data_IF_670767696698
#
_entry.id   IF_670767696698
#
_cell.length_a   1.000
_cell.length_b   1.000
_cell.length_c   1.000
_cell.angle_alpha   90.00
_cell.angle_beta   90.00
_cell.angle_gamma   90.00
#
_symmetry.space_group_name_H-M   'P 1'
#
loop_
_entity.id
_entity.type
_entity.pdbx_description
1 polymer ?
#
# COMPACT_ATOMS: atom_id res chain seq x y z
N UNK A 1 -51.98 -13.79 -23.67
CA UNK A 1 -51.42 -14.54 -22.43
C UNK A 1 -52.57 -13.55 -21.33
N UNK A 2 -53.38 -14.60 -20.71
CA UNK A 2 -54.00 -14.28 -19.42
C UNK A 2 -53.40 -13.21 -18.48
N UNK A 3 -53.60 -12.08 -17.84
CA UNK A 3 -52.67 -11.83 -16.87
C UNK A 3 -52.77 -12.38 -16.19
N UNK A 4 -53.37 -13.36 -15.47
CA UNK A 4 -52.86 -14.86 -14.13
C UNK A 4 -52.19 -15.09 -14.14
N UNK A 5 -52.33 -15.88 -15.47
CA UNK A 5 -50.69 -16.55 -15.80
C UNK A 5 -49.60 -16.01 -15.83
N UNK A 6 -49.32 -14.90 -16.13
CA UNK A 6 -48.39 -13.85 -16.06
C UNK A 6 -47.86 -14.20 -14.58
N UNK A 7 -48.95 -13.69 -13.68
CA UNK A 7 -48.71 -13.43 -11.64
C UNK A 7 -48.18 -14.91 -11.72
N UNK A 8 -48.53 -15.94 -11.95
CA UNK A 8 -48.51 -17.14 -11.55
C UNK A 8 -47.09 -17.88 -11.80
N UNK A 9 -46.82 -17.16 -13.22
CA UNK A 9 -45.24 -17.34 -13.49
C UNK A 9 -44.46 -16.93 -12.66
N UNK A 10 -44.90 -15.23 -12.53
CA UNK A 10 -44.13 -14.42 -11.98
C UNK A 10 -43.30 -15.20 -10.41
N UNK A 11 -44.61 -15.27 -9.68
CA UNK A 11 -44.58 -15.84 -8.26
C UNK A 11 -44.24 -17.25 -7.84
N UNK A 12 -44.65 -17.87 -8.77
CA UNK A 12 -43.69 -19.44 -8.79
C UNK A 12 -41.66 -18.70 -9.16
N UNK A 13 -41.76 -18.17 -10.09
CA UNK A 13 -40.06 -17.79 -9.73
C UNK A 13 -39.77 -17.27 -8.71
N UNK A 14 -40.21 -16.38 -7.59
CA UNK A 14 -39.83 -15.60 -7.20
C UNK A 14 -39.58 -16.52 -5.90
N UNK A 15 -40.53 -17.68 -5.70
CA UNK A 15 -40.49 -18.63 -4.58
C UNK A 15 -39.67 -19.38 -5.04
N UNK A 16 -39.27 -19.99 -5.90
CA UNK A 16 -38.16 -20.97 -6.71
C UNK A 16 -36.55 -20.01 -6.04
N UNK A 17 -36.58 -19.07 -6.48
CA UNK A 17 -35.44 -17.94 -6.18
C UNK A 17 -35.32 -18.02 -4.79
N UNK A 18 -36.23 -17.69 -3.81
CA UNK A 18 -36.10 -17.08 -2.95
C UNK A 18 -36.09 -18.59 -1.57
N UNK A 19 -36.43 -19.99 -2.09
CA UNK A 19 -36.27 -20.98 -1.29
C UNK A 19 -35.13 -21.30 -1.72
N UNK A 20 -34.07 -21.48 -3.25
CA UNK A 20 -32.89 -21.18 -2.73
C UNK A 20 -31.93 -20.19 -2.56
N UNK A 21 -32.07 -19.34 -2.24
CA UNK A 21 -31.56 -18.39 -1.57
C UNK A 21 -31.57 -18.96 0.18
N UNK A 22 -32.68 -19.57 0.48
CA UNK A 22 -32.81 -19.31 2.10
C UNK A 22 -32.00 -20.62 2.45
N UNK A 23 -32.13 -21.72 1.19
CA UNK A 23 -31.75 -22.81 1.76
C UNK A 23 -30.16 -22.69 1.70
N UNK A 24 -29.45 -21.80 0.20
CA UNK A 24 -27.70 -21.75 0.69
C UNK A 24 -27.58 -21.08 1.58
N UNK A 25 -28.11 -19.98 2.31
CA UNK A 25 -27.93 -19.26 3.46
C UNK A 25 -28.05 -20.12 4.84
N UNK A 26 -28.73 -21.08 4.72
CA UNK A 26 -29.01 -22.05 5.77
C UNK A 26 -27.77 -23.11 6.10
N UNK A 27 -27.72 -23.32 4.79
CA UNK A 27 -26.41 -24.61 4.72
C UNK A 27 -24.72 -23.88 4.73
N UNK A 28 -24.53 -22.38 4.35
CA UNK A 28 -23.73 -21.66 5.22
C UNK A 28 -23.84 -21.30 6.69
N UNK A 29 -25.02 -21.26 7.27
CA UNK A 29 -24.95 -21.02 8.52
C UNK A 29 -24.48 -22.43 9.23
N UNK A 30 -25.44 -23.65 8.93
CA UNK A 30 -24.86 -25.17 9.62
C UNK A 30 -23.42 -25.23 9.09
N UNK A 31 -22.89 -24.76 7.53
CA UNK A 31 -21.12 -25.43 7.42
C UNK A 31 -20.75 -24.24 7.98
N UNK A 32 -20.75 -23.33 8.12
CA UNK A 32 -19.49 -21.70 8.44
C UNK A 32 -19.58 -22.01 10.00
N UNK A 33 -21.47 -22.55 10.76
CA UNK A 33 -21.43 -21.58 11.67
C UNK A 33 -22.31 -19.98 11.81
N UNK A 34 -22.93 -19.61 12.38
CA UNK A 34 -22.78 -18.08 12.82
C UNK A 34 -22.09 -16.77 12.90
N UNK A 35 -20.82 -17.89 13.47
CA UNK A 35 -20.20 -16.79 14.10
C UNK A 35 -18.72 -16.66 12.81
N UNK A 36 -18.60 -17.91 12.46
CA UNK A 36 -17.40 -17.92 11.28
C UNK A 36 -17.92 -17.96 9.93
N UNK A 37 -18.70 -16.95 9.65
CA UNK A 37 -19.29 -16.81 8.47
C UNK A 37 -18.26 -15.85 7.49
N UNK A 38 -17.83 -16.06 6.47
CA UNK A 38 -16.40 -15.42 5.64
C UNK A 38 -17.04 -13.71 5.90
N UNK A 39 -16.47 -13.21 6.63
CA UNK A 39 -16.48 -11.33 6.58
C UNK A 39 -15.73 -11.31 5.36
N UNK A 40 -16.44 -10.63 4.66
CA UNK A 40 -15.73 -9.79 3.56
C UNK A 40 -14.86 -8.99 3.92
N UNK A 41 -13.40 -8.92 3.38
CA UNK A 41 -12.38 -7.85 3.49
C UNK A 41 -12.80 -6.31 3.70
N UNK A 42 -13.38 -6.00 5.18
CA UNK A 42 -13.94 -4.74 5.02
C UNK A 42 -12.59 -3.85 5.31
N UNK A 43 -12.17 -2.89 4.73
CA UNK A 43 -10.93 -1.99 5.33
C UNK A 43 -11.56 -0.83 6.16
N UNK A 44 -10.99 -0.73 7.29
CA UNK A 44 -11.22 0.60 8.33
C UNK A 44 -10.64 1.72 7.19
N UNK A 45 -12.06 2.52 6.76
CA UNK A 45 -11.95 3.96 6.68
C UNK A 45 -12.30 4.85 7.42
N UNK A 46 -13.07 4.69 8.60
CA UNK A 46 -13.28 5.82 9.85
C UNK A 46 -13.78 4.86 11.23
N UNK A 47 -12.68 5.92 12.11
CA UNK A 47 -13.35 5.23 13.88
C UNK A 47 -15.25 5.53 14.27
N UNK A 48 -15.96 4.14 13.88
CA UNK A 48 -16.94 3.98 13.85
C UNK A 48 -17.15 4.67 16.00
N UNK A 49 -19.14 4.81 16.14
CA UNK A 49 -18.95 4.92 17.84
C UNK A 49 -18.91 3.77 18.27
N UNK A 50 -19.11 2.36 17.52
CA UNK A 50 -19.10 1.19 18.27
C UNK A 50 -17.59 0.86 19.04
N UNK A 51 -16.51 1.47 17.94
CA UNK A 51 -15.21 1.66 17.61
C UNK A 51 -15.00 2.26 18.92
N UNK A 52 -15.28 3.35 19.16
CA UNK A 52 -14.44 4.91 19.86
C UNK A 52 -15.33 4.15 21.53
N UNK A 53 -16.23 3.55 21.44
CA UNK A 53 -17.10 3.13 22.91
C UNK A 53 -15.84 1.75 23.54
N UNK A 54 -15.64 1.33 22.52
CA UNK A 54 -14.28 -0.17 22.65
C UNK A 54 -13.21 0.71 23.52
N UNK A 55 -12.84 1.38 22.62
CA UNK A 55 -11.54 2.57 23.09
C UNK A 55 -11.30 3.10 24.25
N UNK A 56 -12.50 3.83 24.72
CA UNK A 56 -13.03 4.34 25.74
C UNK A 56 -13.19 3.55 26.90
N UNK A 57 -13.27 2.34 26.79
CA UNK A 57 -13.38 1.12 27.65
C UNK A 57 -12.08 0.61 27.96
N UNK A 58 -11.11 0.67 26.71
CA UNK A 58 -10.01 0.06 27.16
C UNK A 58 -8.81 1.57 27.99
N UNK A 59 -9.59 2.15 28.22
CA UNK A 59 -8.98 3.58 28.74
C UNK A 59 -8.16 4.72 27.83
N UNK A 60 -8.47 4.40 26.48
CA UNK A 60 -8.08 5.43 25.63
C UNK A 60 -8.96 6.92 25.83
N UNK A 61 -8.04 8.12 25.74
CA UNK A 61 -8.43 9.21 25.65
C UNK A 61 -9.11 9.63 24.88
N UNK A 62 -10.02 10.25 24.65
CA UNK A 62 -10.90 11.03 23.31
C UNK A 62 -9.62 12.19 22.20
N UNK A 63 -8.72 12.27 22.80
CA UNK A 63 -8.11 13.56 21.90
C UNK A 63 -7.22 12.60 21.15
N UNK A 64 -6.88 11.20 21.66
CA UNK A 64 -5.82 10.28 21.17
C UNK A 64 -6.49 9.38 20.43
N UNK A 65 -7.97 9.42 20.42
CA UNK A 65 -8.96 8.56 19.76
C UNK A 65 -8.97 8.97 18.21
N UNK A 66 -9.11 10.68 18.49
CA UNK A 66 -9.17 11.77 17.14
C UNK A 66 -7.81 11.65 16.17
N UNK A 67 -6.63 11.51 16.63
CA UNK A 67 -5.56 10.86 16.10
C UNK A 67 -5.36 9.44 15.60
N UNK A 68 -6.25 8.81 16.05
CA UNK A 68 -5.64 7.44 15.73
C UNK A 68 -6.33 7.10 14.00
N UNK A 69 -5.49 6.36 13.29
CA UNK A 69 -5.80 5.55 12.51
C UNK A 69 -6.85 4.67 12.47
N UNK A 70 -7.74 4.37 11.41
CA UNK A 70 -9.21 3.41 11.61
C UNK A 70 -8.21 2.20 11.60
N UNK A 71 -7.45 2.15 10.09
CA UNK A 71 -6.62 1.20 10.94
C UNK A 71 -6.20 -0.01 12.05
N UNK A 72 -5.30 1.06 12.46
CA UNK A 72 -4.98 1.04 13.97
C UNK A 72 -5.62 0.87 15.04
N UNK A 73 -6.60 1.91 15.05
CA UNK A 73 -7.67 1.61 15.88
C UNK A 73 -8.69 0.01 16.15
N UNK A 74 -9.03 -0.50 14.50
CA UNK A 74 -9.15 -2.17 14.37
C UNK A 74 -8.48 -3.00 14.91
N UNK A 75 -7.42 -2.59 14.68
CA UNK A 75 -6.31 -3.82 15.53
C UNK A 75 -5.82 -3.41 16.93
N UNK A 76 -6.12 -2.75 17.37
CA UNK A 76 -6.21 -2.34 18.79
C UNK A 76 -7.35 -2.93 19.68
N UNK A 77 -8.47 -2.80 18.86
CA UNK A 77 -9.60 -3.73 19.40
C UNK A 77 -9.52 -5.37 18.96
N UNK A 78 -9.00 -5.69 18.11
CA UNK A 78 -8.39 -7.00 17.74
C UNK A 78 -7.92 -7.69 18.62
N UNK A 79 -6.48 -6.98 18.90
CA UNK A 79 -6.05 -7.42 20.07
C UNK A 79 -6.16 -7.11 21.52
N UNK A 80 -7.22 -6.32 21.23
CA UNK A 80 -7.45 -6.44 22.93
C UNK A 80 -6.94 -5.27 24.28
N UNK A 81 -5.76 -4.28 23.44
CA UNK A 81 -4.70 -3.32 23.76
C UNK A 81 -5.31 -2.25 24.68
N UNK A 82 -4.26 -2.61 25.55
CA UNK A 82 -4.66 -0.98 26.77
C UNK A 82 -4.04 -0.08 26.36
N UNK A 83 -4.01 1.01 26.38
CA UNK A 83 -3.71 2.40 26.37
C UNK A 83 -2.56 2.47 26.91
N UNK A 84 -2.00 2.05 28.32
CA UNK A 84 -0.42 2.00 28.64
C UNK A 84 -0.03 1.30 27.54
N UNK A 85 0.00 -0.04 27.26
CA UNK A 85 0.77 -0.95 26.38
C UNK A 85 0.94 0.08 24.79
N UNK A 86 -0.22 0.52 24.59
CA UNK A 86 -0.51 1.48 23.24
C UNK A 86 0.86 2.21 23.23
N UNK A 87 0.45 3.13 24.33
CA UNK A 87 1.97 3.81 24.76
C UNK A 87 3.28 3.44 24.44
N UNK A 88 3.51 2.79 24.71
CA UNK A 88 4.95 1.57 24.60
C UNK A 88 5.31 1.57 23.69
N UNK A 89 4.42 0.33 22.60
CA UNK A 89 4.26 0.28 21.56
C UNK A 89 4.33 1.30 20.59
N UNK A 90 4.25 2.44 20.83
CA UNK A 90 3.66 4.03 19.96
C UNK A 90 5.53 4.51 20.02
N UNK A 91 6.07 4.78 20.83
CA UNK A 91 7.18 5.08 21.90
C UNK A 91 8.03 4.72 20.95
N UNK A 92 8.18 2.72 21.12
CA UNK A 92 9.20 2.07 20.03
C UNK A 92 8.87 2.44 18.65
N UNK A 93 7.98 2.54 18.15
CA UNK A 93 7.27 2.37 16.95
C UNK A 93 7.86 3.87 16.21
N UNK A 94 7.98 5.00 17.22
CA UNK A 94 8.64 6.30 16.47
C UNK A 94 10.42 5.99 16.51
N UNK A 95 10.70 5.30 17.71
CA UNK A 95 12.15 5.26 17.47
C UNK A 95 12.58 4.63 16.29
N UNK A 96 12.21 3.11 16.23
CA UNK A 96 12.68 2.69 14.88
C UNK A 96 12.48 3.00 13.14
N UNK A 97 11.38 4.07 13.06
CA UNK A 97 11.11 5.01 12.02
C UNK A 97 12.25 6.14 12.11
N UNK A 98 12.52 6.68 13.00
CA UNK A 98 13.49 7.50 12.83
C UNK A 98 14.88 7.41 12.81
N UNK A 99 15.24 5.78 13.33
CA UNK A 99 16.43 5.04 12.67
C UNK A 99 16.31 4.77 11.19
N UNK A 100 15.44 3.89 10.82
CA UNK A 100 15.21 3.85 9.38
C UNK A 100 15.48 5.49 8.71
N UNK A 101 14.84 6.33 8.83
CA UNK A 101 14.88 7.48 8.23
C UNK A 101 16.95 7.99 8.23
N UNK A 102 17.24 7.64 9.43
CA UNK A 102 18.68 7.88 9.53
C UNK A 102 20.13 7.25 8.46
N UNK A 103 19.57 6.00 8.27
CA UNK A 103 20.20 4.61 7.67
C UNK A 103 19.59 5.13 6.50
N UNK A 104 18.38 5.35 6.05
CA UNK A 104 18.23 5.76 4.83
C UNK A 104 18.74 7.28 3.84
N UNK A 105 18.72 8.12 4.72
CA UNK A 105 19.65 9.43 4.18
C UNK A 105 20.90 9.10 4.77
N UNK A 106 21.71 8.06 5.34
CA UNK A 106 23.25 7.80 5.08
C UNK A 106 23.94 6.78 3.72
N UNK A 107 22.77 6.05 3.57
CA UNK A 107 23.16 5.43 2.39
C UNK A 107 22.97 5.94 0.92
N UNK A 108 21.47 7.33 0.87
CA UNK A 108 21.37 8.32 0.04
C UNK A 108 22.76 9.10 -0.36
N UNK A 109 23.64 9.60 0.91
CA UNK A 109 24.93 10.03 0.90
C UNK A 109 26.21 9.69 0.42
N UNK A 110 26.20 8.34 1.09
CA UNK A 110 27.28 7.42 0.69
C UNK A 110 27.54 7.11 -0.95
N UNK A 111 25.87 6.64 -1.62
CA UNK A 111 25.54 6.54 -2.85
C UNK A 111 25.45 7.72 -3.80
N UNK A 112 25.46 9.03 -3.45
CA UNK A 112 25.54 10.22 -3.70
C UNK A 112 27.27 10.64 -4.07
N UNK A 113 27.92 10.44 -3.29
CA UNK A 113 29.66 10.59 -3.12
C UNK A 113 29.95 9.46 -3.91
N UNK A 114 29.81 8.39 -3.95
CA UNK A 114 30.27 6.94 -5.00
C UNK A 114 29.94 7.78 -6.30
N UNK A 115 28.88 8.35 -6.37
CA UNK A 115 28.36 8.62 -8.11
C UNK A 115 29.55 9.80 -8.38
N UNK A 116 29.41 10.58 -7.36
CA UNK A 116 30.57 12.02 -7.60
C UNK A 116 31.85 11.21 -7.79
N UNK A 117 32.53 10.33 -7.14
CA UNK A 117 33.81 10.09 -7.55
C UNK A 117 34.01 9.40 -8.77
N UNK A 118 33.09 8.47 -8.89
CA UNK A 118 32.83 8.00 -10.62
C UNK A 118 32.84 9.07 -11.63
N UNK A 119 32.74 10.14 -11.36
CA UNK A 119 32.35 11.01 -12.47
C UNK A 119 33.45 11.95 -12.03
N UNK A 120 34.13 12.17 -11.28
CA UNK A 120 35.66 12.62 -11.01
C UNK A 120 36.62 12.15 -11.62
N UNK A 121 36.94 10.25 -11.88
CA UNK A 121 37.49 9.81 -12.42
C UNK A 121 37.36 9.69 -13.78
N UNK A 122 36.28 10.27 -14.49
CA UNK A 122 35.34 9.86 -16.08
C UNK A 122 36.00 11.58 -16.14
N UNK A 123 36.47 12.47 -15.82
CA UNK A 123 36.97 13.88 -16.14
C UNK A 123 38.63 13.96 -16.18
N UNK A 124 39.26 12.85 -14.81
CA UNK A 124 40.59 13.23 -15.10
C UNK A 124 41.27 12.26 -16.08
N UNK A 125 40.34 11.17 -16.92
CA UNK A 125 41.16 10.45 -18.33
C UNK A 125 40.88 11.33 -19.41
N UNK A 126 40.18 12.13 -19.78
CA UNK A 126 40.50 13.22 -20.39
C UNK A 126 41.33 14.58 -20.63
N UNK A 127 41.82 14.49 -19.85
CA UNK A 127 42.94 16.31 -19.42
C UNK A 127 44.39 15.69 -19.03
N UNK A 128 45.05 14.71 -19.79
CA UNK A 128 46.45 14.91 -20.34
C UNK A 128 47.12 13.97 -21.00
N UNK A 129 48.32 14.01 -21.79
CA UNK A 129 48.75 15.78 -22.31
C UNK A 129 48.32 15.47 -23.90
N UNK A 130 47.60 16.94 -24.30
CA UNK A 130 48.01 17.30 -25.98
C UNK A 130 49.53 18.16 -25.07
N UNK A 131 50.65 17.60 -26.16
CA UNK A 131 52.40 18.33 -26.25
C UNK A 131 52.67 16.89 -26.42
N UNK A 132 53.01 16.97 -27.82
CA UNK A 132 54.12 17.08 -28.98
C UNK A 132 53.18 16.83 -30.63
N UNK A 133 54.04 17.80 -31.35
CA UNK A 133 54.79 17.87 -32.34
C UNK A 133 53.96 17.85 -33.97
N UNK A 134 53.36 18.98 -34.15
CA UNK A 134 53.52 19.34 -36.03
C UNK A 134 54.25 18.17 -36.66
N UNK A 135 53.23 18.17 -37.94
CA UNK A 135 53.83 17.79 -39.16
C UNK A 135 53.41 17.50 -40.21
N UNK A 136 52.85 17.81 -40.99
CA UNK A 136 52.65 17.31 -42.79
C UNK A 136 51.71 16.53 -42.66
N UNK A 137 50.77 16.36 -44.21
CA UNK A 137 50.95 17.01 -45.35
C UNK A 137 49.07 16.66 -45.80
N UNK A 138 48.59 17.30 -46.52
CA UNK A 138 48.23 17.35 -47.83
C UNK A 138 47.37 16.16 -48.60
N UNK A 139 46.06 16.57 -49.12
CA UNK A 139 45.25 15.78 -50.34
C UNK A 139 44.21 15.31 -50.21
N UNK A 140 42.83 16.21 -50.28
CA UNK A 140 41.78 16.28 -51.74
C UNK A 140 41.05 15.30 -51.66
N UNK A 141 40.01 16.28 -51.42
CA UNK A 141 38.25 16.10 -52.48
C UNK A 141 37.64 14.86 -52.18
N UNK A 142 36.13 15.14 -52.41
CA UNK A 142 34.87 14.53 -52.72
C UNK A 142 34.60 13.40 -51.51
N UNK A 143 33.15 14.13 -51.31
CA UNK A 143 31.52 13.88 -51.79
C UNK A 143 30.70 12.89 -51.59
N UNK A 144 29.23 12.60 -51.07
CA UNK A 144 28.20 12.17 -51.42
C UNK A 144 27.45 11.37 -50.37
N UNK A 145 26.32 11.01 -50.26
CA UNK A 145 25.48 10.47 -50.28
C UNK A 145 24.99 9.58 -49.22
N UNK A 146 24.41 9.98 -48.50
CA UNK A 146 22.80 9.13 -48.45
C UNK A 146 22.72 7.34 -47.84
N UNK A 147 22.11 7.09 -47.29
CA UNK A 147 20.64 6.56 -47.67
C UNK A 147 19.97 6.60 -46.56
N UNK A 148 18.53 6.65 -46.50
CA UNK A 148 17.29 6.42 -45.95
C UNK A 148 16.54 5.11 -46.63
#
# INVERSE_FOLDING_TARGET
MSKILQRVHLLGRFYLNKWQYDATKWLDDVWFGRSNRPRVASVAFMITHSTRQKLLAAGFPSSVIRMLQPTIAQKIIADNIMYDQFKELQEQHQEEQAERARRTSEQMETQKNALAMAKVKQVEERMAPSAALVIHQTSVAAEKDENK
#
